data_IF_611215844420
#
_entry.id   IF_611215844420
#
_cell.length_a   1.000
_cell.length_b   1.000
_cell.length_c   1.000
_cell.angle_alpha   90.00
_cell.angle_beta   90.00
_cell.angle_gamma   90.00
#
_symmetry.space_group_name_H-M   'P 1'
#
loop_
_entity.id
_entity.type
_entity.pdbx_description
1 polymer ?
#
# COMPACT_ATOMS: atom_id res chain seq x y z
N UNK A 1 2.63 5.67 11.47
CA UNK A 1 2.37 6.96 11.24
C UNK A 1 2.37 7.78 9.91
N UNK A 2 1.66 7.99 8.70
CA UNK A 2 1.78 8.80 7.71
C UNK A 2 1.84 10.08 7.74
N UNK A 3 3.10 10.15 7.20
CA UNK A 3 3.82 12.28 7.07
C UNK A 3 2.97 12.86 6.48
N UNK A 4 2.48 12.39 5.21
CA UNK A 4 1.25 12.85 3.92
C UNK A 4 0.47 13.68 5.06
N UNK A 5 0.34 14.44 4.02
CA UNK A 5 -0.58 15.57 4.48
C UNK A 5 -1.96 15.77 3.42
N UNK A 6 -2.97 15.13 3.54
CA UNK A 6 -4.24 15.30 2.81
C UNK A 6 -4.84 16.69 3.03
N UNK A 7 -6.09 17.04 1.88
CA UNK A 7 -6.86 18.01 2.54
C UNK A 7 -8.52 17.16 2.49
N UNK A 8 -9.49 17.65 2.75
CA UNK A 8 -10.79 16.93 2.69
C UNK A 8 -11.26 18.57 2.62
N UNK A 9 -12.21 18.93 1.79
CA UNK A 9 -13.12 20.62 1.14
C UNK A 9 -14.39 20.14 0.80
N UNK A 10 -14.91 21.20 1.09
CA UNK A 10 -16.56 20.91 0.76
C UNK A 10 -16.13 20.94 -0.74
N UNK A 11 -17.14 20.15 -1.01
CA UNK A 11 -17.59 19.99 -2.89
C UNK A 11 -18.38 20.81 -2.98
N UNK A 12 -19.42 21.22 -2.14
CA UNK A 12 -20.34 22.37 -2.56
C UNK A 12 -20.65 22.87 -1.12
N UNK A 13 -21.92 24.05 -1.46
CA UNK A 13 -22.71 24.57 0.02
C UNK A 13 -23.70 23.36 -0.09
N UNK A 14 -23.94 22.23 -0.43
CA UNK A 14 -24.81 21.76 0.08
C UNK A 14 -24.81 20.95 1.42
N UNK A 15 -24.76 21.04 2.73
CA UNK A 15 -24.26 20.21 3.76
C UNK A 15 -24.54 18.16 3.67
N UNK A 16 -25.25 17.58 2.78
CA UNK A 16 -25.67 16.27 2.51
C UNK A 16 -24.75 15.75 1.48
N UNK A 17 -24.16 16.93 0.60
CA UNK A 17 -23.04 16.52 -0.34
C UNK A 17 -21.77 16.00 0.01
N UNK A 18 -21.25 14.80 -0.27
CA UNK A 18 -19.76 13.76 0.02
C UNK A 18 -18.51 15.19 -0.11
N UNK A 19 -17.71 14.96 0.91
CA UNK A 19 -16.89 15.86 0.76
C UNK A 19 -15.71 15.74 -0.07
N UNK A 20 -14.81 16.55 -0.94
CA UNK A 20 -13.99 16.51 -1.69
C UNK A 20 -12.51 15.56 -1.11
N UNK A 21 -12.56 14.25 -1.14
CA UNK A 21 -11.03 13.81 -0.44
C UNK A 21 -9.34 13.89 -1.39
N UNK A 22 -8.40 14.35 -0.74
CA UNK A 22 -7.47 14.51 -1.65
C UNK A 22 -6.70 14.04 -0.27
N UNK A 23 -6.24 12.68 0.25
CA UNK A 23 -5.18 12.18 1.00
C UNK A 23 -3.77 12.40 0.97
N UNK A 24 -3.37 12.28 -0.43
CA UNK A 24 -2.12 12.46 -0.53
C UNK A 24 -1.37 11.26 -0.55
N UNK A 25 -2.01 10.27 -0.89
CA UNK A 25 -1.05 9.17 -0.55
C UNK A 25 0.44 9.22 -0.61
N UNK A 26 1.31 8.38 -0.24
CA UNK A 26 2.76 8.33 -0.95
C UNK A 26 3.23 9.65 -0.71
N UNK A 27 2.67 10.97 -0.69
CA UNK A 27 3.43 12.13 -1.40
C UNK A 27 5.18 12.58 -0.34
N UNK A 28 4.68 12.21 1.03
CA UNK A 28 6.41 11.94 1.35
C UNK A 28 6.57 10.32 1.25
N UNK A 29 7.99 10.44 0.80
CA UNK A 29 8.67 9.51 -0.14
C UNK A 29 8.69 8.56 1.52
N UNK A 30 8.71 8.64 2.83
CA UNK A 30 8.96 7.81 4.04
C UNK A 30 7.52 7.15 4.36
N UNK A 31 6.83 7.11 3.49
CA UNK A 31 5.50 6.86 3.97
C UNK A 31 5.41 5.47 3.06
N UNK A 32 6.14 5.86 2.11
CA UNK A 32 6.09 4.79 1.12
C UNK A 32 7.21 3.46 1.48
N UNK A 33 8.39 4.06 1.94
CA UNK A 33 9.43 3.20 2.63
C UNK A 33 8.74 2.43 3.80
N UNK A 34 7.79 2.95 5.04
CA UNK A 34 7.27 2.58 5.98
C UNK A 34 6.27 1.47 5.36
N UNK A 35 5.72 1.38 4.54
CA UNK A 35 4.68 0.29 3.77
C UNK A 35 5.72 -0.60 2.47
N UNK A 36 6.90 -0.34 2.42
CA UNK A 36 7.80 -1.09 2.01
C UNK A 36 8.16 -2.40 3.20
N UNK A 37 8.85 -2.13 3.96
CA UNK A 37 8.79 -2.39 5.37
C UNK A 37 8.09 -3.29 6.06
N UNK A 38 6.60 -2.91 6.20
CA UNK A 38 5.40 -3.25 6.26
C UNK A 38 5.23 -4.56 5.39
N UNK A 39 5.28 -4.54 4.31
CA UNK A 39 4.85 -5.61 3.60
C UNK A 39 6.17 -6.79 4.07
N UNK A 40 7.24 -6.52 3.64
CA UNK A 40 8.44 -7.41 3.83
C UNK A 40 8.06 -8.56 5.60
N UNK A 41 7.70 -7.34 6.49
CA UNK A 41 7.25 -7.88 7.45
C UNK A 41 5.94 -9.34 6.93
N UNK A 42 5.13 -8.51 6.19
CA UNK A 42 3.56 -9.60 6.29
C UNK A 42 4.29 -10.72 4.90
N UNK A 43 5.03 -10.53 4.55
CA UNK A 43 5.71 -12.02 4.01
C UNK A 43 6.62 -13.02 5.40
N UNK A 44 7.30 -12.47 5.86
CA UNK A 44 7.90 -13.02 7.02
C UNK A 44 7.00 -14.10 8.26
N UNK A 45 5.63 -12.78 8.33
CA UNK A 45 4.26 -13.32 8.46
C UNK A 45 3.81 -14.89 7.93
N UNK A 46 3.90 -14.04 7.20
CA UNK A 46 3.15 -15.64 6.14
C UNK A 46 3.75 -16.56 6.26
N UNK A 47 5.18 -16.74 6.21
CA UNK A 47 6.27 -17.77 6.75
C UNK A 47 6.42 -18.35 7.65
N UNK A 48 5.56 -18.20 8.82
CA UNK A 48 5.78 -18.43 10.02
C UNK A 48 4.76 -19.75 9.79
N UNK A 49 5.52 -20.79 10.93
CA UNK A 49 5.08 -22.17 11.12
C UNK A 49 2.94 -22.20 11.49
N UNK A 50 2.49 -21.41 11.92
CA UNK A 50 1.17 -21.05 12.59
C UNK A 50 0.53 -20.76 10.54
N UNK A 51 0.87 -19.90 10.21
CA UNK A 51 0.66 -19.73 8.81
C UNK A 51 0.94 -20.25 7.57
N UNK A 52 1.54 -21.05 7.60
CA UNK A 52 1.91 -22.32 7.40
C UNK A 52 0.94 -23.26 7.15
N UNK A 53 0.43 -23.97 8.15
CA UNK A 53 -0.48 -24.51 8.43
C UNK A 53 -2.01 -24.27 8.23
N UNK A 54 -2.51 -23.05 8.57
CA UNK A 54 -3.67 -22.37 7.69
C UNK A 54 -3.24 -22.76 5.76
N UNK A 55 -2.23 -23.30 5.30
CA UNK A 55 -2.19 -23.39 4.05
C UNK A 55 -2.10 -21.78 3.21
N UNK A 56 -2.05 -20.56 4.22
CA UNK A 56 -1.87 -19.43 3.48
C UNK A 56 -0.92 -19.11 2.44
N UNK A 57 -1.06 -18.64 1.17
CA UNK A 57 -0.75 -18.68 0.11
C UNK A 57 0.04 -17.20 -0.55
N UNK A 58 0.92 -16.65 -0.52
CA UNK A 58 1.21 -15.21 -1.69
C UNK A 58 0.87 -15.54 -2.92
N UNK A 59 0.19 -13.83 -2.61
CA UNK A 59 0.05 -14.20 -4.42
C UNK A 59 0.87 -13.89 -5.61
N UNK A 60 1.01 -14.97 -6.30
CA UNK A 60 2.53 -15.14 -7.04
C UNK A 60 2.16 -14.32 -8.43
N UNK A 61 1.23 -13.75 -9.01
CA UNK A 61 1.24 -13.17 -10.26
C UNK A 61 1.72 -11.85 -9.87
N UNK A 62 2.12 -11.03 -11.35
CA UNK A 62 2.67 -10.36 -11.47
C UNK A 62 1.64 -9.06 -11.36
N UNK A 63 1.80 -7.80 -10.68
CA UNK A 63 0.71 -6.67 -10.57
C UNK A 63 0.50 -5.86 -11.94
N UNK A 64 -0.66 -5.40 -12.32
CA UNK A 64 -0.86 -4.56 -13.66
C UNK A 64 -0.28 -3.47 -13.66
N UNK A 65 0.66 -2.89 -14.52
CA UNK A 65 1.43 -1.32 -14.06
C UNK A 65 2.58 -1.39 -13.44
N UNK A 66 2.90 -3.00 -12.80
CA UNK A 66 4.39 -3.04 -12.61
C UNK A 66 5.06 -4.05 -13.15
N UNK A 67 4.94 -4.29 -14.52
CA UNK A 67 5.44 -5.30 -15.55
C UNK A 67 7.10 -4.74 -16.03
N UNK A 68 7.59 -3.93 -15.86
CA UNK A 68 8.93 -3.15 -15.97
C UNK A 68 9.90 -3.89 -14.80
N UNK A 69 9.31 -4.13 -14.08
CA UNK A 69 10.26 -4.08 -12.69
C UNK A 69 10.37 -5.60 -12.08
N UNK A 70 11.47 -5.72 -11.98
CA UNK A 70 11.85 -7.24 -11.65
C UNK A 70 11.13 -7.64 -10.67
N UNK A 71 10.45 -8.98 -10.45
CA UNK A 71 9.47 -9.07 -9.37
C UNK A 71 10.43 -9.53 -8.69
N UNK A 72 9.34 -9.47 -6.85
CA UNK A 72 10.08 -9.67 -5.67
C UNK A 72 11.21 -8.58 -4.99
N UNK A 73 11.59 -7.82 -5.90
CA UNK A 73 12.59 -6.59 -5.54
C UNK A 73 11.58 -5.36 -5.09
N UNK A 74 12.84 -5.11 -4.03
CA UNK A 74 12.01 -3.61 -3.55
C UNK A 74 11.29 -2.69 -4.10
N UNK A 75 11.82 -2.38 -5.40
CA UNK A 75 11.27 -1.49 -6.51
C UNK A 75 10.31 -1.98 -7.17
N UNK A 76 10.09 -3.37 -7.19
CA UNK A 76 9.16 -4.01 -7.62
C UNK A 76 7.84 -3.84 -6.67
N UNK A 77 7.89 -3.75 -5.18
CA UNK A 77 7.07 -3.47 -4.41
C UNK A 77 6.94 -1.97 -3.91
N UNK A 78 7.65 -0.93 -4.62
CA UNK A 78 7.34 0.01 -4.44
C UNK A 78 6.29 0.55 -5.77
N UNK A 79 6.17 -0.29 -6.82
CA UNK A 79 5.59 0.01 -7.67
C UNK A 79 4.43 -0.08 -7.53
N UNK A 80 3.84 -1.26 -7.21
CA UNK A 80 2.92 -1.72 -6.05
C UNK A 80 1.77 -0.68 -5.15
#
# INVERSE_FOLDING_TARGET
>A
RPLSKGTVRLASSDPYAAPLMDPKYYNDPKDLETMLEALKFSLALSKTTAFQKLGIKVYDKIFPGCESFIPWTDDYWRCL
#
